data_IF_559950557904
#
_entry.id   IF_559950557904
#
_cell.length_a   1.000
_cell.length_b   1.000
_cell.length_c   1.000
_cell.angle_alpha   90.00
_cell.angle_beta   90.00
_cell.angle_gamma   90.00
#
_symmetry.space_group_name_H-M   'P 1'
#
loop_
_entity.id
_entity.type
_entity.pdbx_description
1 polymer ?
#
# COMPACT_ATOMS: atom_id res chain seq x y z
N UNK A 1 -8.16 10.04 -21.81
CA UNK A 1 -7.82 9.26 -20.82
C UNK A 1 -7.56 10.28 -19.64
N UNK A 2 -8.48 9.77 -18.79
CA UNK A 2 -7.95 10.83 -17.22
C UNK A 2 -7.44 9.55 -16.14
N UNK A 3 -6.31 9.87 -15.49
CA UNK A 3 -5.65 8.99 -14.66
C UNK A 3 -6.49 9.44 -12.89
N UNK A 4 -6.92 8.37 -12.72
CA UNK A 4 -7.13 8.88 -11.09
C UNK A 4 -6.10 7.95 -9.77
N UNK A 5 -5.94 9.10 -8.87
CA UNK A 5 -4.86 8.48 -7.68
C UNK A 5 -5.04 8.50 -6.60
N UNK A 6 -4.87 6.95 -5.50
CA UNK A 6 -4.79 7.09 -4.35
C UNK A 6 -3.96 6.66 -3.86
N UNK A 7 -3.36 6.91 -2.38
CA UNK A 7 -2.50 6.01 -1.48
C UNK A 7 -3.14 5.47 -0.50
N UNK A 8 -2.41 4.18 -0.16
CA UNK A 8 -2.66 3.13 1.36
C UNK A 8 -2.05 3.30 2.29
N UNK A 9 -2.40 2.97 3.17
CA UNK A 9 -1.25 2.43 4.10
C UNK A 9 -1.05 0.73 3.66
N UNK A 10 0.19 0.28 3.90
CA UNK A 10 0.12 -0.82 3.70
C UNK A 10 0.69 -1.78 5.30
N UNK A 11 -0.39 -3.14 5.08
CA UNK A 11 0.15 -3.64 6.35
C UNK A 11 1.43 -3.77 7.19
N UNK A 12 1.60 -3.71 8.39
CA UNK A 12 3.23 -3.88 8.81
C UNK A 12 3.09 -4.86 9.85
N UNK A 13 3.91 -5.56 10.18
CA UNK A 13 4.29 -6.95 10.93
C UNK A 13 4.80 -5.70 12.43
N UNK A 14 4.05 -5.60 13.27
CA UNK A 14 4.46 -5.63 15.03
C UNK A 14 3.74 -5.77 16.12
N UNK A 15 4.31 -5.39 17.29
CA UNK A 15 3.70 -5.43 18.39
C UNK A 15 3.94 -4.03 18.79
N UNK A 16 3.42 -2.92 19.35
CA UNK A 16 3.35 -1.84 19.60
C UNK A 16 5.43 -1.48 20.02
N UNK A 17 5.77 -0.88 19.31
CA UNK A 17 7.15 -0.17 18.93
C UNK A 17 8.19 -1.29 18.41
N UNK A 18 7.67 -1.90 17.98
CA UNK A 18 8.59 -2.75 17.05
C UNK A 18 7.68 -3.37 15.23
N UNK A 19 8.38 -2.78 14.51
CA UNK A 19 7.89 -2.67 13.30
C UNK A 19 9.09 -3.94 12.90
N UNK A 20 8.52 -4.84 12.04
CA UNK A 20 9.31 -6.15 12.07
C UNK A 20 9.09 -6.15 9.84
N UNK A 21 8.62 -5.04 9.48
CA UNK A 21 8.39 -4.67 7.70
C UNK A 21 7.04 -5.00 7.56
N UNK A 22 6.90 -5.08 6.03
CA UNK A 22 5.46 -5.38 6.14
C UNK A 22 4.98 -6.78 5.96
N UNK A 23 3.65 -6.58 6.58
CA UNK A 23 2.67 -7.69 6.40
C UNK A 23 2.26 -8.25 5.18
N UNK A 24 3.37 -9.56 4.42
CA UNK A 24 2.95 -9.64 3.02
C UNK A 24 1.85 -10.05 2.79
N UNK A 25 1.06 -10.94 3.69
CA UNK A 25 0.12 -12.13 3.26
C UNK A 25 -1.21 -10.78 3.53
N UNK A 26 -0.96 -9.69 4.60
CA UNK A 26 -2.28 -9.06 4.57
C UNK A 26 -1.85 -8.08 3.24
N UNK A 27 -0.82 -7.41 2.55
CA UNK A 27 -0.43 -6.55 1.91
C UNK A 27 -0.90 -6.90 0.44
N UNK A 28 -0.70 -8.56 0.05
CA UNK A 28 -1.32 -9.22 -0.93
C UNK A 28 -2.86 -9.35 -1.28
N UNK A 29 -3.42 -9.50 -0.05
CA UNK A 29 -5.14 -9.70 0.09
C UNK A 29 -5.28 -8.10 -0.42
N UNK A 30 -5.24 -6.79 0.08
CA UNK A 30 -5.33 -5.80 -0.11
C UNK A 30 -4.89 -5.22 -1.69
N UNK A 31 -3.50 -5.68 -2.10
CA UNK A 31 -3.30 -5.47 -3.46
C UNK A 31 -4.13 -5.54 -4.22
N UNK A 32 -4.41 -7.53 -4.04
CA UNK A 32 -5.27 -7.83 -4.89
C UNK A 32 -6.65 -7.75 -5.34
N UNK A 33 -7.14 -7.36 -4.14
CA UNK A 33 -8.29 -6.62 -3.63
C UNK A 33 -8.74 -4.96 -4.52
N UNK A 34 -7.51 -4.48 -4.35
CA UNK A 34 -7.57 -3.16 -5.72
C UNK A 34 -7.40 -3.18 -7.01
N UNK A 35 -6.27 -4.49 -7.09
CA UNK A 35 -6.52 -5.00 -8.75
C UNK A 35 -7.89 -5.21 -9.33
N UNK A 36 -8.58 -6.10 -8.52
CA UNK A 36 -9.83 -6.38 -8.77
C UNK A 36 -10.86 -5.20 -9.22
N UNK A 37 -10.56 -3.69 -8.64
CA UNK A 37 -10.80 -2.39 -8.87
C UNK A 37 -10.33 -1.72 -9.93
N UNK A 38 -9.68 -2.34 -10.51
CA UNK A 38 -8.79 -1.85 -11.51
C UNK A 38 -7.83 -0.44 -10.94
N UNK A 39 -7.13 -0.56 -9.56
CA UNK A 39 -6.57 0.12 -9.46
C UNK A 39 -5.03 -0.73 -9.52
N UNK A 40 -4.10 -0.30 -10.14
CA UNK A 40 -2.31 -0.51 -10.27
C UNK A 40 -1.74 0.36 -9.07
N UNK A 41 -0.59 -0.56 -8.39
CA UNK A 41 0.19 0.00 -7.74
C UNK A 41 1.58 0.57 -8.47
N UNK A 42 2.06 1.85 -8.17
CA UNK A 42 3.03 2.66 -9.22
C UNK A 42 4.48 2.62 -8.04
N UNK A 43 3.81 2.84 -6.77
CA UNK A 43 4.89 3.02 -5.75
C UNK A 43 4.78 2.76 -4.66
N UNK A 44 6.03 2.31 -3.36
CA UNK A 44 5.94 2.16 -2.27
C UNK A 44 6.56 3.31 -2.13
N UNK A 45 6.16 4.23 -0.75
CA UNK A 45 7.13 5.38 -0.17
C UNK A 45 7.11 4.69 1.64
N UNK A 46 8.67 4.41 1.84
CA UNK A 46 9.01 4.34 3.22
C UNK A 46 9.04 5.59 3.75
N UNK A 47 8.31 6.24 4.80
CA UNK A 47 8.43 7.30 5.90
C UNK A 47 9.10 6.49 7.17
N UNK A 48 10.46 7.02 6.70
CA UNK A 48 11.22 6.91 7.57
C UNK A 48 11.44 7.75 8.96
N UNK A 49 10.25 9.00 9.58
CA UNK A 49 10.23 8.87 10.28
C UNK A 49 8.66 8.43 11.30
N UNK A 50 7.53 7.77 10.38
CA UNK A 50 6.62 7.14 10.94
C UNK A 50 6.46 5.65 10.89
N UNK A 51 7.67 5.03 10.74
CA UNK A 51 7.25 3.86 10.41
C UNK A 51 6.04 3.34 9.44
N UNK A 52 5.80 4.00 8.06
CA UNK A 52 4.29 3.97 7.61
C UNK A 52 5.08 3.66 6.21
N UNK A 53 4.37 2.43 5.47
CA UNK A 53 5.22 2.03 4.18
C UNK A 53 3.75 2.53 3.56
N UNK A 54 3.59 3.37 2.51
CA UNK A 54 2.58 3.96 1.91
C UNK A 54 2.54 3.47 0.06
N UNK A 55 1.63 2.95 -0.30
CA UNK A 55 1.36 2.68 -1.66
C UNK A 55 1.02 3.51 -2.17
N UNK A 56 1.47 4.13 -3.22
CA UNK A 56 0.33 4.94 -4.25
C UNK A 56 -0.39 4.08 -5.67
N UNK A 57 -0.96 4.08 -5.86
CA UNK A 57 -1.69 3.37 -6.74
C UNK A 57 -2.48 4.44 -7.85
N UNK A 58 -2.49 4.07 -9.38
CA UNK A 58 -3.70 5.18 -10.10
C UNK A 58 -4.26 3.86 -10.88
N UNK A 59 -5.53 4.46 -11.32
CA UNK A 59 -6.10 4.28 -12.81
C UNK A 59 -7.11 4.41 -13.41
N UNK A 60 -7.40 4.13 -14.69
CA UNK A 60 -8.00 4.99 -15.54
C UNK A 60 -9.69 5.12 -15.56
N UNK A 61 -9.70 6.51 -15.32
CA UNK A 61 -11.12 6.72 -15.36
C UNK A 61 -12.20 6.28 -16.58
#
# INVERSE_FOLDING_TARGET
>A
MKWEYKTIKLPTKGVLDFDFGIDEAGADEQLNSLGKLGWELVSVICASNSRKIVGLLKRTK
#
